data_IF_302049954734
#
_entry.id   IF_302049954734
#
_cell.length_a   1.000
_cell.length_b   1.000
_cell.length_c   1.000
_cell.angle_alpha   90.00
_cell.angle_beta   90.00
_cell.angle_gamma   90.00
#
_symmetry.space_group_name_H-M   'P 1'
#
loop_
_entity.id
_entity.type
_entity.pdbx_description
1 polymer ?
#
# COMPACT_ATOMS: atom_id res chain seq x y z
N UNK A 1 8.92 -57.57 24.01
CA UNK A 1 9.21 -58.08 22.59
C UNK A 1 9.42 -56.81 21.77
N UNK A 2 10.98 -56.69 21.46
CA UNK A 2 11.55 -55.65 21.19
C UNK A 2 11.60 -55.66 19.56
N UNK A 3 11.54 -54.69 18.82
CA UNK A 3 11.50 -54.81 17.60
C UNK A 3 12.61 -53.77 17.47
N UNK A 4 14.37 -54.06 16.81
CA UNK A 4 15.30 -52.93 16.34
C UNK A 4 15.65 -53.22 15.26
N UNK A 5 15.16 -52.16 14.29
CA UNK A 5 15.43 -51.80 12.97
C UNK A 5 16.83 -51.27 12.78
N UNK A 6 17.34 -50.68 13.85
CA UNK A 6 18.59 -50.06 13.88
C UNK A 6 17.66 -48.02 13.33
N UNK A 7 16.45 -47.77 12.99
CA UNK A 7 16.29 -46.61 13.65
C UNK A 7 15.93 -46.22 14.58
N UNK A 8 16.62 -45.44 15.15
CA UNK A 8 16.23 -44.81 16.59
C UNK A 8 14.78 -44.43 17.27
N UNK A 9 14.90 -45.46 18.36
CA UNK A 9 13.79 -46.00 19.70
C UNK A 9 12.60 -44.69 19.08
N UNK A 10 11.48 -45.15 18.33
CA UNK A 10 10.21 -43.79 18.45
C UNK A 10 9.80 -44.05 19.71
N UNK A 11 9.83 -42.97 20.38
CA UNK A 11 8.80 -42.22 21.59
C UNK A 11 7.84 -42.22 21.60
N UNK A 12 6.75 -43.29 21.98
CA UNK A 12 5.36 -42.92 22.10
C UNK A 12 5.25 -42.29 23.68
N UNK A 13 5.00 -41.02 23.16
CA UNK A 13 4.15 -40.50 24.16
C UNK A 13 2.84 -40.80 24.54
N UNK A 14 1.85 -41.18 26.01
CA UNK A 14 1.38 -41.46 26.46
C UNK A 14 0.22 -42.78 25.04
N UNK A 15 1.10 -43.83 24.65
CA UNK A 15 0.68 -45.11 23.76
C UNK A 15 0.32 -44.29 22.60
N UNK A 16 -0.12 -43.54 22.07
CA UNK A 16 -0.64 -43.30 20.48
C UNK A 16 0.37 -43.12 19.52
N UNK A 17 -0.23 -44.07 18.03
CA UNK A 17 0.95 -43.90 17.09
C UNK A 17 1.03 -42.23 16.54
N UNK A 18 1.64 -41.64 16.97
CA UNK A 18 1.90 -40.01 15.95
C UNK A 18 2.78 -40.49 14.75
N UNK A 19 1.94 -40.10 13.50
CA UNK A 19 2.73 -40.28 12.14
C UNK A 19 2.55 -42.27 12.03
N UNK A 20 1.98 -41.79 10.79
CA UNK A 20 1.25 -43.30 10.11
C UNK A 20 2.13 -42.93 9.01
N UNK A 21 2.48 -44.01 7.74
CA UNK A 21 3.31 -43.61 6.57
C UNK A 21 4.26 -42.56 6.05
N UNK A 22 4.94 -42.39 7.27
CA UNK A 22 5.80 -40.89 7.35
C UNK A 22 7.02 -41.34 7.04
N UNK A 23 8.01 -41.35 5.66
CA UNK A 23 9.65 -41.46 5.57
C UNK A 23 10.34 -40.01 5.92
N UNK A 24 10.91 -40.14 7.34
CA UNK A 24 11.85 -38.97 7.94
C UNK A 24 13.20 -39.43 6.97
N UNK A 25 13.70 -38.75 6.30
CA UNK A 25 14.85 -38.63 6.10
C UNK A 25 16.11 -37.90 6.70
N UNK A 26 15.81 -37.21 7.83
CA UNK A 26 16.38 -36.79 9.09
C UNK A 26 15.67 -36.99 10.25
N UNK A 27 16.26 -36.09 11.39
CA UNK A 27 15.18 -36.21 12.49
C UNK A 27 14.53 -35.04 12.63
N UNK A 28 13.62 -34.97 13.21
CA UNK A 28 12.28 -34.30 13.04
C UNK A 28 12.33 -34.05 14.69
N UNK A 29 12.79 -33.11 15.14
CA UNK A 29 12.49 -32.50 16.55
C UNK A 29 11.23 -31.44 16.39
N UNK A 30 10.87 -31.80 17.54
CA UNK A 30 9.36 -30.96 17.66
C UNK A 30 9.98 -31.12 19.02
N UNK A 31 11.36 -29.68 19.07
CA UNK A 31 11.42 -29.55 20.62
C UNK A 31 10.30 -28.88 21.16
N UNK A 32 9.85 -29.56 22.28
CA UNK A 32 8.55 -29.17 23.04
C UNK A 32 8.97 -28.13 24.38
N UNK A 33 8.98 -26.93 23.72
CA UNK A 33 8.61 -25.64 24.01
C UNK A 33 7.29 -25.46 23.30
N UNK A 34 6.16 -25.98 23.41
CA UNK A 34 5.28 -26.25 22.60
C UNK A 34 4.44 -24.77 21.85
N UNK A 35 5.16 -25.33 20.42
CA UNK A 35 3.86 -24.84 19.61
C UNK A 35 2.74 -25.40 19.75
N UNK A 36 1.55 -24.87 19.53
CA UNK A 36 0.43 -24.62 20.34
C UNK A 36 -0.43 -25.88 20.13
N UNK A 37 -1.07 -26.12 21.08
CA UNK A 37 -2.22 -27.10 21.36
C UNK A 37 -2.67 -26.50 22.50
N UNK A 38 -3.67 -25.16 21.66
CA UNK A 38 -4.62 -24.52 22.48
C UNK A 38 -6.14 -25.56 22.90
N UNK A 39 -6.14 -25.70 23.95
CA UNK A 39 -7.45 -26.07 24.89
C UNK A 39 -8.23 -27.18 24.05
N UNK A 40 -8.24 -28.43 24.38
CA UNK A 40 -9.46 -29.24 24.14
C UNK A 40 -10.87 -29.09 24.42
N UNK A 41 -11.47 -28.07 24.06
CA UNK A 41 -12.82 -27.88 24.08
C UNK A 41 -13.64 -26.91 24.26
N UNK A 42 -13.28 -25.87 23.47
CA UNK A 42 -12.73 -24.02 23.67
C UNK A 42 -13.94 -24.12 22.02
N UNK A 43 -14.42 -22.81 22.20
CA UNK A 43 -14.84 -22.04 21.13
C UNK A 43 -14.22 -20.96 20.26
N UNK A 44 -13.11 -20.81 21.12
CA UNK A 44 -11.54 -19.83 20.45
C UNK A 44 -11.16 -19.72 19.34
N UNK A 45 -11.21 -18.93 18.21
CA UNK A 45 -10.15 -19.14 17.37
C UNK A 45 -9.00 -19.58 17.39
N UNK A 46 -9.15 -20.55 16.30
CA UNK A 46 -7.52 -20.81 16.35
C UNK A 46 -7.29 -21.57 14.61
N UNK A 47 -6.08 -21.13 13.98
CA UNK A 47 -5.06 -21.77 12.91
C UNK A 47 -4.68 -22.76 12.91
N UNK A 48 -4.52 -23.88 12.57
CA UNK A 48 -4.25 -25.24 12.38
C UNK A 48 -3.18 -25.93 11.73
N UNK A 49 -3.25 -25.53 10.45
CA UNK A 49 -3.08 -26.02 9.35
C UNK A 49 -2.70 -25.63 8.06
N UNK A 50 -2.47 -25.83 6.81
CA UNK A 50 -2.41 -27.17 6.25
C UNK A 50 -2.11 -26.56 4.85
N UNK A 51 -0.97 -26.92 3.76
CA UNK A 51 -0.66 -26.78 2.86
C UNK A 51 -1.38 -27.79 1.48
N UNK A 52 -3.01 -27.80 1.17
CA UNK A 52 -3.07 -28.74 0.13
C UNK A 52 -3.34 -28.25 -0.99
N UNK A 53 -2.09 -28.21 -2.07
CA UNK A 53 -2.05 -27.92 -3.91
C UNK A 53 -1.62 -29.28 -4.62
N UNK A 54 -2.15 -29.17 -5.50
CA UNK A 54 -1.12 -30.08 -6.56
C UNK A 54 -0.23 -29.60 -7.01
N UNK A 55 1.06 -30.09 -6.83
CA UNK A 55 2.21 -30.00 -7.15
C UNK A 55 3.17 -30.37 -6.32
N UNK A 56 4.24 -29.83 -6.30
CA UNK A 56 5.73 -29.99 -4.73
C UNK A 56 5.72 -28.47 -4.35
N UNK A 57 4.53 -28.35 -3.62
CA UNK A 57 4.66 -26.71 -2.10
C UNK A 57 5.87 -27.07 -1.56
N UNK A 58 6.98 -26.15 -1.28
CA UNK A 58 7.91 -26.57 -0.35
C UNK A 58 7.51 -24.71 0.56
N UNK A 59 7.38 -25.24 2.09
CA UNK A 59 7.39 -23.90 2.79
C UNK A 59 8.70 -24.41 3.44
N UNK A 60 9.59 -22.94 2.83
CA UNK A 60 11.36 -23.20 3.05
C UNK A 60 11.53 -22.05 4.05
N UNK A 61 12.20 -21.93 5.06
CA UNK A 61 12.95 -21.31 5.99
C UNK A 61 14.25 -21.16 5.65
N UNK A 62 14.58 -19.64 4.94
CA UNK A 62 15.86 -19.28 4.76
C UNK A 62 16.33 -18.39 6.34
N UNK A 63 17.24 -19.59 6.68
CA UNK A 63 18.30 -18.99 7.65
C UNK A 63 19.14 -17.72 7.57
N UNK A 64 19.66 -17.68 5.86
CA UNK A 64 20.63 -16.62 5.92
C UNK A 64 19.66 -15.03 6.14
N UNK A 65 18.90 -15.02 6.19
CA UNK A 65 17.99 -13.47 6.84
C UNK A 65 17.20 -13.66 7.57
N UNK A 66 17.08 -12.53 8.77
CA UNK A 66 16.75 -11.96 9.61
C UNK A 66 15.61 -11.52 9.68
N UNK A 67 14.60 -12.14 8.88
CA UNK A 67 13.07 -11.98 8.16
C UNK A 67 12.25 -12.99 8.00
N UNK A 68 11.12 -13.10 8.51
CA UNK A 68 10.14 -13.75 8.01
C UNK A 68 9.50 -13.31 6.36
N UNK A 69 10.04 -13.83 5.26
CA UNK A 69 9.56 -13.57 4.09
C UNK A 69 8.63 -14.23 3.09
N UNK A 70 7.26 -13.87 2.77
CA UNK A 70 6.40 -14.11 1.90
C UNK A 70 6.36 -13.72 0.36
N UNK A 71 7.02 -14.68 -0.42
CA UNK A 71 6.88 -14.34 -1.87
C UNK A 71 5.88 -14.70 -2.25
N UNK A 72 4.88 -14.80 -2.22
CA UNK A 72 3.39 -15.56 -3.39
C UNK A 72 2.42 -14.34 -2.53
N UNK A 73 1.37 -14.58 -3.22
CA UNK A 73 -0.25 -13.91 -3.12
C UNK A 73 -0.42 -13.93 -1.63
N UNK A 74 -0.63 -13.05 -1.12
CA UNK A 74 -1.10 -12.78 0.20
C UNK A 74 -2.72 -12.94 0.30
N UNK A 75 -3.70 -13.17 0.06
CA UNK A 75 -5.18 -13.52 0.38
C UNK A 75 -5.68 -13.10 1.33
N UNK A 76 -6.90 -12.28 2.10
CA UNK A 76 -7.14 -11.66 3.26
C UNK A 76 -8.84 -12.18 2.64
N UNK A 77 -9.36 -12.92 3.83
CA UNK A 77 -10.73 -13.04 3.74
C UNK A 77 -11.37 -11.67 3.75
N UNK A 78 -12.61 -11.53 3.39
CA UNK A 78 -13.53 -9.98 2.75
C UNK A 78 -13.56 -9.74 4.39
N UNK A 79 -13.66 -8.56 4.82
CA UNK A 79 -13.60 -7.83 6.24
C UNK A 79 -12.66 -8.10 6.95
N UNK A 80 -11.50 -8.66 6.55
CA UNK A 80 -10.27 -8.69 7.27
C UNK A 80 -9.02 -7.30 6.73
N UNK A 81 -8.17 -6.76 7.83
CA UNK A 81 -7.44 -5.72 7.38
C UNK A 81 -6.11 -6.20 7.82
N UNK A 82 -5.02 -6.04 7.00
CA UNK A 82 -3.63 -5.94 6.98
C UNK A 82 -3.33 -4.72 8.10
N UNK A 83 -3.41 -4.94 9.44
CA UNK A 83 -2.64 -3.88 10.43
C UNK A 83 -1.25 -4.12 11.19
N UNK A 84 -0.37 -3.27 9.94
CA UNK A 84 1.33 -3.57 10.09
C UNK A 84 1.77 -2.04 10.46
N UNK A 85 2.06 -1.98 11.93
CA UNK A 85 2.80 -0.88 12.66
C UNK A 85 4.17 -1.00 12.12
N UNK A 86 4.34 -0.55 11.03
CA UNK A 86 5.71 -0.29 10.20
C UNK A 86 6.45 0.74 10.58
N UNK A 87 7.52 0.82 11.23
CA UNK A 87 8.13 2.32 11.38
C UNK A 87 9.26 2.22 10.42
N UNK A 88 8.97 2.18 9.19
CA UNK A 88 9.80 2.20 8.20
C UNK A 88 11.39 3.18 8.09
N UNK A 89 12.03 2.58 8.11
CA UNK A 89 13.63 3.10 7.83
C UNK A 89 13.89 3.39 6.41
N UNK A 90 12.56 2.48 5.64
CA UNK A 90 12.76 2.75 4.15
C UNK A 90 11.42 2.73 3.68
N UNK A 91 11.27 3.33 2.50
CA UNK A 91 10.11 3.28 2.02
C UNK A 91 9.25 2.15 1.88
N UNK A 92 7.75 2.47 1.85
CA UNK A 92 6.59 1.71 1.17
C UNK A 92 6.69 1.67 -0.11
N UNK A 93 7.20 0.80 -0.52
CA UNK A 93 6.94 0.34 -2.31
C UNK A 93 5.65 -0.22 -2.56
N UNK A 94 4.61 0.16 -3.08
CA UNK A 94 3.06 -0.11 -3.63
C UNK A 94 3.64 -0.45 -5.31
N UNK A 95 4.12 -1.45 -5.67
CA UNK A 95 3.55 -1.74 -7.04
C UNK A 95 2.74 -2.52 -7.63
N UNK A 96 2.02 -1.51 -8.35
CA UNK A 96 0.80 -2.01 -9.36
C UNK A 96 1.17 -3.01 -10.50
N UNK A 97 0.61 -4.25 -10.50
CA UNK A 97 0.73 -5.36 -11.36
C UNK A 97 0.18 -4.42 -12.55
N UNK A 98 1.24 -5.19 -13.76
CA UNK A 98 1.21 -4.16 -15.26
C UNK A 98 0.05 -4.98 -15.98
N UNK A 99 -0.49 -3.77 -16.56
CA UNK A 99 -1.53 -4.07 -17.20
C UNK A 99 -3.24 -3.55 -16.88
N UNK A 100 -3.47 -3.67 -15.41
CA UNK A 100 -4.83 -3.13 -14.76
C UNK A 100 -4.36 -1.26 -14.59
N UNK A 101 -5.53 -0.46 -14.95
CA UNK A 101 -5.29 0.92 -14.56
C UNK A 101 -5.41 1.30 -13.25
N UNK A 102 -5.47 0.38 -12.63
CA UNK A 102 -6.20 0.29 -10.54
C UNK A 102 -5.33 -0.59 -9.95
N UNK A 103 -4.34 -0.16 -9.58
CA UNK A 103 -3.62 -0.38 -8.15
C UNK A 103 -2.52 0.10 -7.21
N UNK A 104 -2.97 1.35 -6.99
CA UNK A 104 -2.33 2.33 -6.87
C UNK A 104 -3.50 2.22 -4.81
N UNK A 105 -3.04 3.41 -4.44
CA UNK A 105 -3.46 3.83 -2.94
C UNK A 105 -5.06 4.08 -3.06
N UNK A 106 -5.73 3.57 -2.66
CA UNK A 106 -7.20 3.70 -2.18
C UNK A 106 -7.56 4.13 -1.14
N UNK A 107 -8.38 5.48 -0.68
CA UNK A 107 -8.64 5.96 0.45
C UNK A 107 -10.25 5.93 0.35
N UNK A 108 -10.56 4.92 0.63
CA UNK A 108 -12.37 4.46 0.47
C UNK A 108 -13.14 4.94 1.94
N UNK A 109 -14.32 5.61 2.03
CA UNK A 109 -15.09 6.09 2.96
C UNK A 109 -16.34 4.84 2.77
N UNK A 110 -16.18 4.26 4.03
CA UNK A 110 -16.71 3.06 4.49
C UNK A 110 -18.57 3.02 4.41
N UNK A 111 -18.81 4.51 4.57
CA UNK A 111 -20.81 4.46 4.79
C UNK A 111 -20.95 4.95 3.16
N UNK A 112 -20.54 5.39 2.12
CA UNK A 112 -20.69 5.77 0.71
C UNK A 112 -20.12 5.14 -0.44
N UNK A 113 -18.84 4.35 0.16
CA UNK A 113 -18.00 4.21 -1.14
C UNK A 113 -16.92 5.32 -1.71
N UNK A 114 -17.53 6.13 -1.05
CA UNK A 114 -16.36 7.53 -1.73
C UNK A 114 -15.05 6.88 -1.70
N UNK A 115 -14.42 7.07 -2.53
CA UNK A 115 -13.31 6.89 -2.85
C UNK A 115 -12.09 8.09 -3.31
N UNK A 116 -11.07 8.29 -2.51
CA UNK A 116 -9.71 8.81 -3.48
C UNK A 116 -8.65 7.72 -3.79
N UNK A 117 -8.46 8.39 -5.12
CA UNK A 117 -6.99 7.18 -5.14
C UNK A 117 -6.10 8.01 -5.44
N UNK A 118 -4.78 7.70 -5.20
CA UNK A 118 -3.67 7.87 -6.08
C UNK A 118 -2.93 6.73 -6.97
N UNK A 119 -3.03 7.08 -7.92
CA UNK A 119 -2.56 6.02 -9.61
C UNK A 119 -1.47 6.68 -10.15
N UNK A 120 -1.57 5.49 -10.95
CA UNK A 120 -0.39 5.77 -12.18
C UNK A 120 -0.48 4.99 -13.41
N UNK A 121 -0.82 5.87 -14.74
CA UNK A 121 -0.69 5.38 -16.43
C UNK A 121 0.94 5.20 -16.53
N UNK A 122 0.76 4.77 -17.45
CA UNK A 122 2.14 5.10 -18.59
C UNK A 122 3.37 6.11 -18.30
N UNK A 123 2.17 7.43 -18.27
CA UNK A 123 2.88 8.85 -18.53
C UNK A 123 2.39 9.57 -17.31
N UNK A 124 1.87 9.25 -16.53
CA UNK A 124 1.06 10.04 -15.40
C UNK A 124 0.81 9.24 -14.64
N UNK A 125 0.79 10.61 -13.29
CA UNK A 125 0.49 10.02 -11.67
C UNK A 125 -1.03 11.16 -11.68
N UNK A 126 -1.57 10.48 -11.33
CA UNK A 126 -3.27 11.37 -10.41
C UNK A 126 -3.61 10.54 -9.70
N UNK A 127 -4.45 12.09 -9.28
CA UNK A 127 -5.01 12.15 -7.73
C UNK A 127 -6.47 12.04 -8.69
N UNK A 128 -7.39 11.26 -7.70
CA UNK A 128 -8.96 10.76 -8.71
C UNK A 128 -9.52 10.90 -7.29
N UNK A 129 -11.07 10.85 -7.71
CA UNK A 129 -12.40 10.95 -6.80
C UNK A 129 -13.45 10.26 -7.33
N UNK A 130 -13.56 9.80 -6.93
CA UNK A 130 -15.26 8.58 -7.21
C UNK A 130 -15.78 8.90 -5.68
N UNK A 131 -17.32 9.37 -6.28
CA UNK A 131 -18.41 9.96 -5.37
C UNK A 131 -19.06 8.50 -4.85
N UNK A 132 -18.79 7.79 -5.27
CA UNK A 132 -19.25 6.15 -5.27
C UNK A 132 -18.95 5.42 -6.32
N UNK A 133 -17.65 4.93 -5.77
CA UNK A 133 -16.86 3.71 -6.65
C UNK A 133 -17.51 2.36 -6.79
N UNK A 134 -18.29 1.88 -7.50
CA UNK A 134 -19.08 0.99 -7.72
C UNK A 134 -18.44 -0.72 -7.02
N UNK A 135 -17.62 -0.61 -6.72
CA UNK A 135 -17.04 -2.05 -5.94
C UNK A 135 -15.99 -2.73 -7.04
N UNK A 136 -15.08 -2.93 -6.84
CA UNK A 136 -13.93 -2.98 -7.76
C UNK A 136 -13.43 -1.93 -8.99
N UNK A 137 -13.27 -0.68 -8.45
CA UNK A 137 -12.74 0.45 -8.60
C UNK A 137 -12.67 0.54 -10.35
N UNK A 138 -13.69 0.70 -10.82
CA UNK A 138 -14.01 0.81 -12.52
C UNK A 138 -13.15 1.77 -12.69
N UNK A 139 -12.70 2.06 -13.73
CA UNK A 139 -11.82 3.44 -14.23
C UNK A 139 -12.64 4.75 -14.72
N UNK A 140 -14.14 4.09 -14.75
CA UNK A 140 -15.25 4.72 -15.42
C UNK A 140 -15.45 5.74 -14.45
N UNK A 141 -15.55 5.27 -12.62
CA UNK A 141 -15.83 5.78 -11.78
C UNK A 141 -15.17 7.10 -11.23
N UNK A 142 -14.33 7.17 -11.80
CA UNK A 142 -13.11 8.36 -10.81
C UNK A 142 -13.48 9.37 -11.77
N UNK A 143 -13.13 10.53 -11.55
CA UNK A 143 -13.00 11.87 -11.97
C UNK A 143 -11.28 12.40 -11.78
N UNK A 144 -10.63 12.66 -12.38
CA UNK A 144 -9.73 13.52 -11.83
C UNK A 144 -9.55 14.69 -11.78
N UNK A 145 -8.99 14.89 -10.09
CA UNK A 145 -8.82 16.05 -9.63
C UNK A 145 -7.25 16.89 -9.95
N UNK A 146 -6.21 16.06 -10.20
CA UNK A 146 -4.94 16.46 -10.23
C UNK A 146 -4.41 15.38 -10.64
N UNK A 147 -3.74 15.89 -12.47
CA UNK A 147 -2.78 15.15 -13.09
C UNK A 147 -1.26 15.60 -13.04
N UNK A 148 -0.04 14.96 -12.91
CA UNK A 148 1.05 15.40 -13.65
C UNK A 148 1.64 14.44 -14.39
N UNK A 149 1.77 14.99 -15.75
CA UNK A 149 2.28 14.07 -17.06
C UNK A 149 3.55 13.79 -17.24
N UNK A 150 4.20 13.16 -18.04
CA UNK A 150 5.59 12.91 -18.22
C UNK A 150 6.24 13.88 -18.42
N UNK A 151 5.85 15.46 -18.85
CA UNK A 151 6.23 16.19 -19.11
C UNK A 151 6.04 17.39 -17.95
N UNK A 152 5.82 17.14 -16.72
CA UNK A 152 6.13 17.42 -15.84
C UNK A 152 4.89 19.03 -15.35
N UNK A 153 3.90 18.67 -16.17
CA UNK A 153 2.58 19.62 -16.35
C UNK A 153 1.49 18.85 -15.91
N UNK A 154 1.15 20.13 -14.47
CA UNK A 154 0.06 19.68 -13.69
C UNK A 154 -1.19 20.24 -14.03
N UNK A 155 -1.99 19.29 -14.25
CA UNK A 155 -3.33 19.18 -14.67
C UNK A 155 -4.71 19.45 -13.31
N UNK A 156 -4.99 20.72 -13.58
CA UNK A 156 -6.09 20.27 -12.60
C UNK A 156 -7.57 20.36 -13.09
N UNK A 157 -7.91 18.94 -12.86
CA UNK A 157 -9.47 18.59 -14.15
C UNK A 157 -10.73 18.67 -12.87
N UNK A 158 -11.85 19.04 -13.58
CA UNK A 158 -13.17 18.66 -13.13
C UNK A 158 -14.24 19.73 -13.12
N UNK A 159 -15.08 19.63 -13.39
CA UNK A 159 -16.39 20.84 -13.75
C UNK A 159 -16.29 21.84 -13.50
N UNK A 160 -15.58 22.02 -12.15
CA UNK A 160 -15.28 23.42 -11.37
C UNK A 160 -13.90 23.67 -10.95
N UNK A 161 -13.20 22.92 -11.48
CA UNK A 161 -11.65 22.99 -10.54
C UNK A 161 -11.29 24.87 -10.82
N UNK A 162 -10.99 25.06 -10.05
CA UNK A 162 -9.91 26.37 -9.95
C UNK A 162 -8.67 26.23 -9.21
N UNK A 163 -7.54 27.11 -9.26
CA UNK A 163 -6.62 27.21 -8.37
C UNK A 163 -7.07 28.08 -7.49
N UNK A 164 -6.94 28.05 -5.90
CA UNK A 164 -7.44 29.02 -5.14
C UNK A 164 -6.30 29.25 -4.40
N UNK A 165 -5.60 30.36 -4.63
CA UNK A 165 -4.41 31.45 -3.65
C UNK A 165 -4.88 32.31 -2.37
N UNK A 166 -3.74 31.95 -1.30
CA UNK A 166 -4.05 32.69 -0.52
C UNK A 166 -2.80 34.04 -0.95
N UNK A 167 -3.63 35.67 -0.11
CA UNK A 167 -2.84 36.50 -0.24
C UNK A 167 -1.58 36.18 0.44
N UNK A 168 -0.21 36.46 0.07
CA UNK A 168 0.74 36.87 0.17
C UNK A 168 1.67 38.16 0.73
N UNK A 169 2.97 38.21 1.11
CA UNK A 169 3.83 39.34 0.72
C UNK A 169 4.21 38.68 -0.69
N UNK A 170 4.86 39.66 -1.42
CA UNK A 170 5.46 39.24 -2.47
C UNK A 170 6.83 38.44 -2.02
N UNK A 171 6.87 37.14 -2.97
CA UNK A 171 8.12 36.28 -2.43
C UNK A 171 9.76 36.99 -3.14
N UNK A 172 11.01 36.93 -2.46
CA UNK A 172 11.88 37.75 -3.43
C UNK A 172 11.99 37.05 -4.58
N UNK A 173 12.77 37.33 -5.02
CA UNK A 173 13.44 36.79 -6.60
C UNK A 173 13.45 35.29 -6.59
N UNK A 174 13.31 35.18 -8.10
CA UNK A 174 13.06 33.48 -8.43
C UNK A 174 14.76 33.49 -8.74
N UNK A 175 14.98 31.62 -8.83
CA UNK A 175 16.30 31.66 -9.05
C UNK A 175 15.91 31.11 -10.27
N UNK A 176 17.47 30.56 -10.93
CA UNK A 176 17.40 30.90 -11.98
C UNK A 176 16.56 29.76 -13.34
N UNK A 177 16.06 30.70 -14.06
CA UNK A 177 14.90 29.81 -14.68
C UNK A 177 13.45 29.63 -14.08
N UNK A 178 13.36 30.50 -13.58
CA UNK A 178 12.23 30.26 -12.52
C UNK A 178 11.52 31.68 -12.44
N UNK A 179 10.28 30.79 -12.32
CA UNK A 179 8.91 32.88 -11.87
C UNK A 179 8.10 32.11 -10.53
N UNK A 180 7.23 32.43 -9.71
CA UNK A 180 6.45 32.23 -9.04
C UNK A 180 5.17 33.09 -8.96
N UNK A 181 4.37 32.91 -9.10
CA UNK A 181 3.01 33.02 -9.61
C UNK A 181 2.54 33.51 -8.02
N UNK A 182 1.83 34.42 -7.30
CA UNK A 182 1.14 34.17 -6.01
C UNK A 182 -0.09 35.71 -6.02
N UNK A 183 -1.08 35.83 -5.41
CA UNK A 183 -1.95 35.97 -4.99
C UNK A 183 -1.09 37.85 -3.64
N UNK A 184 -1.66 38.38 -4.39
CA UNK A 184 -0.92 40.01 -3.65
C UNK A 184 -2.41 41.02 -3.58
N UNK A 185 -2.42 42.19 -2.12
CA UNK A 185 -2.94 43.12 -2.62
C UNK A 185 -2.03 44.38 -2.45
N UNK A 186 -2.14 44.99 -3.48
CA UNK A 186 -1.31 46.10 -4.48
C UNK A 186 -1.84 47.61 -4.73
N UNK A 187 -1.88 47.57 -2.70
CA UNK A 187 -2.16 49.43 -2.64
C UNK A 187 -4.03 49.39 -2.89
N UNK A 188 -4.48 48.62 -3.23
CA UNK A 188 -5.99 48.43 -3.52
C UNK A 188 -6.89 47.71 -1.92
N UNK A 189 -8.05 47.35 -1.86
CA UNK A 189 -8.68 46.64 -1.00
C UNK A 189 -9.10 45.05 -1.80
N UNK A 190 -8.82 44.60 -2.70
CA UNK A 190 -8.70 43.74 -3.79
C UNK A 190 -7.70 42.91 -3.86
N UNK A 191 -8.04 41.28 -4.51
CA UNK A 191 -6.91 40.17 -4.53
C UNK A 191 -6.18 40.45 -5.63
N UNK A 192 -4.86 40.95 -6.42
CA UNK A 192 -4.36 40.96 -7.55
C UNK A 192 -3.40 39.45 -7.60
N UNK A 193 -3.70 39.08 -8.72
CA UNK A 193 -2.45 37.95 -9.39
C UNK A 193 -1.37 38.33 -10.17
N UNK A 194 -0.01 38.46 -9.58
CA UNK A 194 1.37 38.73 -9.67
C UNK A 194 2.14 37.50 -9.96
N UNK A 195 3.23 37.44 -10.87
CA UNK A 195 4.30 37.17 -10.15
C UNK A 195 5.63 37.74 -10.45
N UNK A 196 6.81 37.24 -9.65
CA UNK A 196 7.60 37.58 -9.28
C UNK A 196 8.90 37.08 -10.58
N UNK A 197 9.75 37.25 -11.32
CA UNK A 197 10.98 37.02 -12.24
C UNK A 197 12.47 36.96 -11.17
N UNK A 198 13.09 36.02 -12.20
CA UNK A 198 14.44 35.45 -11.69
C UNK A 198 15.49 37.50 -11.45
N UNK A 199 14.80 37.82 -12.00
CA UNK A 199 15.53 39.98 -11.67
C UNK A 199 14.92 40.37 -10.98
N UNK A 200 14.28 39.94 -9.95
CA UNK A 200 13.23 40.54 -8.89
C UNK A 200 12.24 41.43 -9.36
N UNK A 201 11.93 41.64 -10.57
CA UNK A 201 11.34 42.25 -11.50
C UNK A 201 9.53 41.61 -10.99
N UNK A 202 8.73 42.22 -11.11
CA UNK A 202 7.12 42.05 -10.09
C UNK A 202 6.12 42.39 -11.70
N UNK A 203 5.26 41.81 -12.31
CA UNK A 203 4.27 41.84 -13.11
C UNK A 203 2.98 41.17 -12.59
N UNK A 204 2.03 42.59 -12.54
CA UNK A 204 0.37 42.25 -12.24
C UNK A 204 -0.02 41.33 -13.61
N UNK A 205 -0.77 40.14 -13.16
CA UNK A 205 -1.17 39.95 -15.15
C UNK A 205 -2.69 39.63 -14.93
N UNK A 206 -3.07 40.56 -13.52
CA UNK A 206 -4.83 40.76 -13.38
C UNK A 206 -4.67 41.02 -12.37
N UNK A 207 -5.32 42.14 -12.51
CA UNK A 207 -6.01 43.40 -11.37
C UNK A 207 -7.18 43.45 -10.74
N UNK A 208 -7.70 43.02 -9.71
CA UNK A 208 -9.14 43.25 -9.42
C UNK A 208 -9.96 45.12 -8.92
N UNK A 209 -10.30 45.53 -9.45
CA UNK A 209 -10.30 46.95 -10.09
C UNK A 209 -12.20 47.42 -9.26
#
# INVERSE_FOLDING_TARGET
>A
MTFNDGSLPLVLVNGERVFTNSIFRGSVTIKTTSGIDYKPGSDTDTDLITIDVTGSPKLLWDESEDAASWSHDWILASGKGLGANITPRSPIDIKQPSGDAFGGVLFKRASNNATFALWQESDQFRITYASNASGADAVGDFVDCVRVNSTGTIIIEGTSGFLEMKEISAPGAGATDKVRIYAVVDGGSLTDLAAVFQDGTVDIFAQEV
#
